data_IF_586640681333
#
_entry.id   IF_586640681333
#
_cell.length_a   1.000
_cell.length_b   1.000
_cell.length_c   1.000
_cell.angle_alpha   90.00
_cell.angle_beta   90.00
_cell.angle_gamma   90.00
#
_symmetry.space_group_name_H-M   'P 1'
#
loop_
_entity.id
_entity.type
_entity.pdbx_description
1 polymer ?
#
# COMPACT_ATOMS: atom_id res chain seq x y z
N UNK A 1 0.03 39.30 11.62
CA UNK A 1 1.71 38.44 11.91
C UNK A 1 1.63 37.98 12.86
N UNK A 2 1.67 36.95 13.72
CA UNK A 2 1.66 36.42 14.82
C UNK A 2 1.28 34.74 15.02
N UNK A 3 1.55 34.04 15.33
CA UNK A 3 2.00 32.72 15.91
C UNK A 3 3.11 31.84 15.82
N UNK A 4 4.51 32.42 16.55
CA UNK A 4 5.71 31.04 16.07
C UNK A 4 4.94 30.12 17.16
N UNK A 5 4.63 29.06 16.74
CA UNK A 5 4.38 27.58 17.49
C UNK A 5 5.71 27.14 17.62
N UNK A 6 6.16 27.12 19.28
CA UNK A 6 7.08 26.69 19.51
C UNK A 6 7.04 25.28 20.59
N UNK A 7 7.16 24.07 19.70
CA UNK A 7 7.20 23.37 20.65
C UNK A 7 8.46 22.65 21.37
N UNK A 8 8.25 22.42 22.53
CA UNK A 8 9.28 22.26 23.47
C UNK A 8 9.12 20.67 23.69
N UNK A 9 10.21 19.93 23.05
CA UNK A 9 10.01 18.83 23.61
C UNK A 9 10.31 18.51 24.75
N UNK A 10 9.85 17.75 25.66
CA UNK A 10 9.68 17.80 27.38
C UNK A 10 10.44 16.04 27.15
N UNK A 11 11.51 15.84 28.15
CA UNK A 11 11.86 14.54 28.50
C UNK A 11 11.81 13.41 28.49
N UNK A 12 13.27 13.39 27.94
CA UNK A 12 14.36 11.80 27.49
C UNK A 12 15.11 11.51 28.57
N UNK A 13 14.21 10.76 29.92
CA UNK A 13 15.02 10.29 30.99
C UNK A 13 13.97 9.08 31.66
N UNK A 14 14.32 7.85 31.40
CA UNK A 14 14.12 6.93 32.85
C UNK A 14 15.31 5.63 31.82
N UNK A 15 16.47 4.92 32.15
CA UNK A 15 16.70 4.64 32.98
C UNK A 15 16.56 3.04 33.06
N UNK A 16 17.85 2.09 32.33
CA UNK A 16 17.86 0.72 33.17
C UNK A 16 16.68 -0.24 33.55
N UNK A 17 16.13 -1.83 33.42
CA UNK A 17 16.81 -3.16 33.35
C UNK A 17 17.23 -3.51 32.35
N UNK A 18 18.65 -3.98 32.78
CA UNK A 18 19.20 -5.13 31.97
C UNK A 18 18.84 -6.28 32.80
N UNK A 19 17.98 -7.24 31.96
CA UNK A 19 17.53 -8.60 33.11
C UNK A 19 18.60 -10.13 31.42
N UNK A 20 19.22 -10.63 31.59
CA UNK A 20 19.59 -11.58 31.24
C UNK A 20 19.07 -12.25 31.88
N UNK A 21 18.56 -13.12 31.03
CA UNK A 21 18.19 -15.25 32.33
C UNK A 21 17.89 -15.75 30.81
N UNK A 22 18.38 -16.67 30.79
CA UNK A 22 18.52 -17.70 29.29
C UNK A 22 17.04 -18.90 30.31
N UNK A 23 16.70 -19.12 29.20
CA UNK A 23 15.85 -20.01 28.92
C UNK A 23 15.36 -20.65 27.45
N UNK A 24 15.79 -22.09 27.20
CA UNK A 24 14.68 -23.31 26.40
C UNK A 24 15.22 -23.00 25.00
N UNK A 25 16.43 -24.01 24.85
CA UNK A 25 16.44 -24.34 23.93
C UNK A 25 15.43 -25.82 24.14
N UNK A 26 14.30 -26.09 23.28
CA UNK A 26 13.38 -27.42 22.34
C UNK A 26 12.87 -26.88 21.47
N UNK A 27 12.43 -27.43 20.35
CA UNK A 27 11.85 -27.98 19.42
C UNK A 27 10.89 -27.35 18.48
N UNK A 28 11.18 -26.56 17.32
CA UNK A 28 9.85 -26.73 16.32
C UNK A 28 8.99 -25.57 15.93
N UNK A 29 8.95 -25.12 15.42
CA UNK A 29 7.72 -24.53 14.97
C UNK A 29 8.52 -23.74 13.58
N UNK A 30 7.74 -23.45 12.71
CA UNK A 30 7.92 -22.44 11.31
C UNK A 30 7.78 -21.26 12.04
N UNK A 31 8.15 -20.61 12.35
CA UNK A 31 7.67 -19.06 12.90
C UNK A 31 7.37 -18.45 11.62
N UNK A 32 6.19 -18.18 11.41
CA UNK A 32 5.24 -17.07 10.18
C UNK A 32 5.86 -15.89 9.89
N UNK A 33 6.18 -15.14 8.84
CA UNK A 33 6.79 -14.40 8.99
C UNK A 33 5.77 -13.27 9.28
N UNK A 34 5.10 -13.05 10.62
CA UNK A 34 4.70 -11.64 11.00
C UNK A 34 5.14 -10.42 9.96
N UNK A 35 4.11 -10.08 9.03
CA UNK A 35 4.42 -9.06 8.27
C UNK A 35 4.27 -8.07 9.17
N UNK A 36 5.33 -7.30 9.47
CA UNK A 36 5.00 -6.15 10.38
C UNK A 36 3.77 -4.81 9.47
N UNK A 37 2.86 -4.42 10.42
CA UNK A 37 1.65 -3.42 10.16
C UNK A 37 3.23 -2.05 9.10
N UNK A 38 3.32 -2.00 8.10
CA UNK A 38 3.90 -0.94 7.86
C UNK A 38 3.08 0.13 8.17
N UNK A 39 3.84 1.00 8.51
CA UNK A 39 3.47 2.02 9.57
C UNK A 39 3.18 3.08 8.29
N UNK A 40 1.86 3.69 8.39
CA UNK A 40 0.96 4.80 7.32
C UNK A 40 1.80 6.13 7.06
N UNK A 41 2.95 5.98 6.29
CA UNK A 41 3.07 7.22 5.39
C UNK A 41 1.91 7.64 5.70
N UNK A 42 1.65 9.15 4.78
CA UNK A 42 0.94 10.03 4.24
C UNK A 42 0.35 8.90 3.40
N UNK A 43 -0.95 8.71 3.40
CA UNK A 43 -1.92 7.65 2.23
C UNK A 43 -2.00 8.40 1.24
N UNK A 44 -1.12 8.09 0.31
CA UNK A 44 -2.00 9.18 -0.98
C UNK A 44 -3.15 9.15 -1.12
N UNK A 45 -4.03 10.12 -0.74
CA UNK A 45 -5.62 9.87 -1.01
C UNK A 45 -5.89 8.99 -2.49
N UNK A 46 -5.89 7.94 -2.31
CA UNK A 46 -7.15 6.86 -3.18
C UNK A 46 -7.83 8.04 -3.72
N UNK A 47 -8.08 7.61 -4.79
CA UNK A 47 -9.25 8.41 -5.24
C UNK A 47 -10.39 7.27 -5.14
N UNK A 48 -11.48 7.49 -4.43
CA UNK A 48 -12.69 6.51 -3.96
C UNK A 48 -13.39 6.79 -5.36
N UNK A 49 -13.04 5.51 -6.39
CA UNK A 49 -13.54 5.39 -7.47
C UNK A 49 -15.23 4.65 -7.24
N UNK A 50 -14.71 3.10 -6.95
CA UNK A 50 -15.41 2.02 -6.97
C UNK A 50 -16.60 2.09 -5.65
N UNK A 51 -16.00 2.81 -4.30
CA UNK A 51 -16.03 2.56 -3.18
C UNK A 51 -15.91 1.07 -2.42
N UNK A 52 -15.04 0.42 -2.94
CA UNK A 52 -14.31 -0.72 -2.19
C UNK A 52 -13.03 -1.04 -2.43
N UNK A 53 -12.53 -0.50 -1.14
CA UNK A 53 -11.29 -0.11 -0.78
C UNK A 53 -10.05 -0.68 -1.63
N UNK A 54 -10.32 -2.36 -1.81
CA UNK A 54 -9.25 -3.21 -2.65
C UNK A 54 -9.11 -3.11 -4.07
N UNK A 55 -10.15 -2.67 -4.70
CA UNK A 55 -10.07 -2.00 -6.20
C UNK A 55 -9.97 -0.17 -6.23
N UNK A 56 -10.10 0.52 -5.10
CA UNK A 56 -9.13 1.19 -5.27
C UNK A 56 -7.99 2.05 -5.17
N UNK A 57 -7.18 0.81 -4.27
CA UNK A 57 -6.36 0.58 -3.88
C UNK A 57 -5.60 0.08 -5.40
N UNK A 58 -6.16 -0.95 -6.07
CA UNK A 58 -5.43 -1.63 -6.83
C UNK A 58 -5.38 -0.29 -8.21
N UNK A 59 -6.40 0.65 -8.50
CA UNK A 59 -6.04 1.67 -9.37
C UNK A 59 -5.11 2.43 -9.01
N UNK A 60 -4.99 2.88 -7.67
CA UNK A 60 -3.71 4.14 -7.31
C UNK A 60 -2.44 3.03 -7.78
N UNK A 61 -2.20 1.80 -7.60
CA UNK A 61 -1.58 0.89 -7.83
C UNK A 61 -0.69 1.09 -9.07
N UNK A 62 -2.00 0.57 -10.00
CA UNK A 62 -1.85 0.43 -11.12
C UNK A 62 -1.33 1.74 -11.93
N UNK A 63 -1.45 2.99 -11.71
CA UNK A 63 -0.96 4.27 -12.29
C UNK A 63 0.69 4.12 -11.47
N UNK A 64 0.64 4.15 -10.54
CA UNK A 64 2.03 4.41 -9.72
C UNK A 64 3.14 3.85 -10.64
N UNK A 65 2.44 2.15 -10.24
CA UNK A 65 3.49 1.19 -10.61
C UNK A 65 3.60 1.52 -12.14
N UNK A 66 2.88 1.43 -13.43
CA UNK A 66 3.26 1.42 -14.71
C UNK A 66 3.89 2.44 -15.40
N UNK A 67 3.57 4.03 -14.32
CA UNK A 67 4.32 5.22 -14.62
C UNK A 67 5.92 4.90 -14.28
N UNK A 68 6.35 4.39 -13.07
CA UNK A 68 7.58 4.39 -12.83
C UNK A 68 8.95 3.47 -13.48
N UNK A 69 7.57 2.18 -14.41
CA UNK A 69 8.18 0.94 -14.76
C UNK A 69 8.33 1.40 -16.47
N UNK A 70 7.90 2.61 -17.15
CA UNK A 70 7.85 2.75 -18.25
C UNK A 70 7.52 1.96 -18.94
N UNK A 71 6.42 0.95 -18.36
CA UNK A 71 6.37 -0.03 -19.70
C UNK A 71 5.14 0.66 -20.84
N UNK A 72 3.91 1.40 -20.49
CA UNK A 72 3.33 1.88 -20.90
C UNK A 72 3.73 3.87 -21.84
N UNK A 73 3.70 4.30 -22.97
CA UNK A 73 3.90 5.30 -23.20
C UNK A 73 2.59 6.67 -22.46
N UNK A 74 2.77 7.59 -21.82
CA UNK A 74 2.05 7.93 -21.11
C UNK A 74 0.47 7.70 -21.54
N UNK A 75 0.02 8.77 -22.42
CA UNK A 75 -0.98 8.49 -22.96
C UNK A 75 -2.23 7.35 -23.52
N UNK A 76 -1.26 6.11 -23.82
CA UNK A 76 -1.55 4.64 -23.40
C UNK A 76 -2.00 4.37 -22.19
N UNK A 77 -1.03 4.43 -21.21
CA UNK A 77 -1.53 4.41 -19.70
C UNK A 77 -2.46 5.11 -19.60
N UNK A 78 -2.65 6.31 -19.82
CA UNK A 78 -4.00 6.95 -19.14
C UNK A 78 -5.46 6.51 -19.56
N UNK A 79 -5.01 5.55 -21.16
CA UNK A 79 -6.44 5.12 -22.07
C UNK A 79 -6.49 3.75 -21.09
N UNK A 80 -5.83 2.97 -20.76
CA UNK A 80 -5.49 1.71 -19.82
C UNK A 80 -6.74 1.66 -18.44
N UNK A 81 -5.96 2.71 -18.03
CA UNK A 81 -5.94 2.90 -16.22
C UNK A 81 -7.65 3.32 -16.47
N UNK A 82 -8.23 4.26 -17.51
CA UNK A 82 -9.68 4.70 -17.44
C UNK A 82 -10.54 3.33 -18.28
N UNK A 83 -10.29 2.67 -18.97
CA UNK A 83 -11.05 1.85 -19.37
C UNK A 83 -11.01 0.41 -18.48
N UNK A 84 -10.07 0.29 -17.27
CA UNK A 84 -10.09 -0.43 -16.47
C UNK A 84 -10.93 0.02 -14.98
N UNK A 85 -11.19 1.37 -15.04
CA UNK A 85 -11.47 1.88 -13.81
C UNK A 85 -13.42 2.18 -14.28
N UNK A 86 -13.40 2.23 -15.44
CA UNK A 86 -14.77 2.00 -15.61
C UNK A 86 -15.35 0.34 -15.56
N UNK A 87 -14.86 -0.32 -16.13
CA UNK A 87 -14.64 -2.00 -15.83
C UNK A 87 -15.33 -1.97 -14.53
N UNK A 88 -13.94 -1.45 -13.44
CA UNK A 88 -14.09 -1.73 -11.90
C UNK A 88 -15.80 -0.94 -11.61
N UNK A 89 -16.27 0.00 -12.01
CA UNK A 89 -17.00 0.77 -11.76
C UNK A 89 -18.54 0.49 -12.16
N UNK A 90 -18.35 -0.50 -13.15
CA UNK A 90 -19.54 -1.39 -13.69
C UNK A 90 -19.75 -2.38 -12.85
N UNK A 91 -18.51 -3.22 -12.21
CA UNK A 91 -18.79 -4.34 -11.92
C UNK A 91 -19.32 -4.22 -10.27
N UNK A 92 -18.80 -2.63 -9.40
CA UNK A 92 -19.12 -2.12 -8.57
C UNK A 92 -20.69 -2.16 -8.07
N UNK A 93 -21.23 -1.79 -9.55
CA UNK A 93 -22.57 -1.13 -9.47
C UNK A 93 -23.74 -2.50 -9.46
N UNK A 94 -22.92 -3.72 -10.48
CA UNK A 94 -24.12 -4.69 -10.23
C UNK A 94 -23.77 -5.48 -9.09
N UNK A 95 -25.10 -5.82 -8.60
CA UNK A 95 -25.01 -6.02 -7.01
C UNK A 95 -24.82 -8.00 -6.90
N UNK A 96 -24.72 -8.51 -7.99
CA UNK A 96 -24.31 -9.83 -7.91
C UNK A 96 -23.03 -10.42 -8.20
N UNK A 97 -22.23 -9.43 -8.64
CA UNK A 97 -20.73 -8.97 -8.90
C UNK A 97 -20.39 -8.36 -7.41
N UNK A 98 -20.70 -7.83 -7.04
CA UNK A 98 -20.07 -6.55 -6.07
C UNK A 98 -19.14 -7.28 -4.82
N UNK A 99 -19.88 -8.42 -4.09
CA UNK A 99 -19.94 -9.18 -3.35
C UNK A 99 -18.58 -9.59 -3.47
N UNK A 100 -18.06 -10.18 -4.43
CA UNK A 100 -16.95 -11.26 -4.80
C UNK A 100 -15.87 -9.84 -5.45
N UNK A 101 -16.21 -8.53 -5.45
CA UNK A 101 -15.18 -7.25 -6.37
C UNK A 101 -13.85 -7.23 -5.32
N UNK A 102 -13.88 -7.20 -3.91
CA UNK A 102 -12.95 -6.71 -3.33
C UNK A 102 -11.76 -8.34 -3.61
N UNK A 103 -12.46 -9.19 -2.89
CA UNK A 103 -10.92 -10.44 -3.70
C UNK A 103 -10.49 -10.14 -4.89
N UNK A 104 -11.57 -10.40 -6.16
CA UNK A 104 -10.55 -10.27 -6.95
C UNK A 104 -9.37 -8.56 -7.52
N UNK A 105 -10.70 -8.08 -6.88
CA UNK A 105 -9.48 -6.83 -6.99
C UNK A 105 -7.77 -6.76 -5.89
N UNK A 106 -7.78 -7.69 -4.68
CA UNK A 106 -6.49 -8.29 -4.56
C UNK A 106 -6.20 -8.85 -5.01
N UNK A 107 -6.78 -9.81 -5.86
CA UNK A 107 -5.60 -10.98 -6.83
C UNK A 107 -4.85 -10.17 -8.09
N UNK A 108 -5.57 -9.20 -8.48
CA UNK A 108 -5.25 -8.24 -9.39
C UNK A 108 -4.35 -7.58 -9.09
N UNK A 109 -4.51 -6.69 -7.83
CA UNK A 109 -2.89 -6.30 -7.32
C UNK A 109 -1.84 -7.01 -6.81
N UNK A 110 -2.27 -8.23 -6.58
CA UNK A 110 -0.99 -9.43 -6.63
C UNK A 110 -0.08 -9.57 -7.84
N UNK A 111 -0.78 -9.86 -9.24
CA UNK A 111 -0.70 -10.57 -9.99
C UNK A 111 -0.02 -9.16 -10.74
N UNK A 112 -0.42 -7.72 -10.60
CA UNK A 112 0.14 -6.68 -10.67
C UNK A 112 1.94 -6.45 -10.49
N UNK A 113 1.70 -6.69 -9.16
CA UNK A 113 3.23 -7.11 -8.22
C UNK A 113 4.40 -7.89 -8.75
N UNK A 114 3.74 -9.18 -8.98
CA UNK A 114 4.25 -10.38 -9.63
C UNK A 114 4.81 -9.94 -11.26
N UNK A 115 4.22 -9.22 -11.96
CA UNK A 115 4.23 -9.05 -13.31
C UNK A 115 5.60 -8.25 -13.53
N UNK A 116 5.66 -7.07 -12.45
CA UNK A 116 6.38 -5.75 -12.88
C UNK A 116 7.62 -6.52 -11.80
N UNK A 117 7.54 -7.67 -11.24
CA UNK A 117 8.86 -8.24 -10.35
C UNK A 117 9.56 -7.75 -9.20
N UNK A 118 8.45 -6.53 -8.65
CA UNK A 118 9.05 -5.53 -7.55
C UNK A 118 10.27 -4.13 -8.33
N UNK A 119 9.92 -3.81 -9.42
CA UNK A 119 10.03 -3.02 -10.16
C UNK A 119 9.35 -1.83 -9.99
N UNK A 120 10.04 -1.02 -9.64
CA UNK A 120 9.64 0.06 -8.71
C UNK A 120 8.19 0.81 -8.82
N UNK A 121 6.98 0.30 -7.84
CA UNK A 121 5.34 0.62 -7.45
C UNK A 121 6.08 2.01 -6.31
N UNK A 122 6.93 2.32 -6.44
CA UNK A 122 7.60 3.22 -5.52
C UNK A 122 7.11 4.83 -5.96
N UNK A 123 6.28 5.11 -5.66
CA UNK A 123 6.35 6.65 -5.06
C UNK A 123 7.69 7.52 -5.38
N UNK A 124 7.76 8.65 -6.52
CA UNK A 124 9.15 9.40 -6.58
C UNK A 124 9.75 9.91 -5.19
N UNK A 125 8.90 9.96 -3.73
CA UNK A 125 9.34 10.15 -2.49
C UNK A 125 9.97 9.60 -1.61
N UNK A 126 10.44 7.69 -2.17
CA UNK A 126 11.18 6.81 -1.49
C UNK A 126 12.81 7.03 -1.71
N UNK A 127 13.03 7.52 -2.72
CA UNK A 127 14.78 8.26 -2.70
C UNK A 127 14.95 9.36 -2.43
N UNK A 128 14.34 10.27 -1.09
CA UNK A 128 15.35 11.27 -0.25
C UNK A 128 15.06 10.56 1.29
N UNK A 129 16.12 10.42 1.56
CA UNK A 129 16.55 10.30 3.15
C UNK A 129 17.71 9.59 3.53
#
# INVERSE_FOLDING_TARGET
MKQRNTVIYRGFTDLGVVAAAAFGLLLGGCGQAVKRPQAAGPTPKNEVVTGIPACDSYLASYLACHRAAGTFPQEALQTHYQAMRDTLLQEANDPGVRPYLANRCVGLAQQLRDTLQGHACTSPDATSR
#
